data_IF_398495989576
#
_entry.id   IF_398495989576
#
_cell.length_a   1.000
_cell.length_b   1.000
_cell.length_c   1.000
_cell.angle_alpha   90.00
_cell.angle_beta   90.00
_cell.angle_gamma   90.00
#
_symmetry.space_group_name_H-M   'P 1'
#
loop_
_entity.id
_entity.type
_entity.pdbx_description
1 polymer ?
#
# COMPACT_ATOMS: atom_id res chain seq x y z
N UNK A 1 -4.58 3.15 -22.39
CA UNK A 1 -3.37 1.34 -21.42
C UNK A 1 -4.09 1.62 -20.66
N UNK A 2 -4.92 0.48 -19.87
CA UNK A 2 -5.87 0.16 -19.48
C UNK A 2 -4.86 -0.04 -17.46
N UNK A 3 -4.99 1.11 -16.76
CA UNK A 3 -4.03 0.36 -15.80
C UNK A 3 -5.29 -0.64 -14.69
N UNK A 4 -6.41 -0.53 -15.07
CA UNK A 4 -7.61 -1.32 -14.25
C UNK A 4 -7.18 -2.81 -14.33
N UNK A 5 -6.61 -3.31 -15.93
CA UNK A 5 -6.57 -4.34 -15.75
C UNK A 5 -4.85 -5.11 -15.69
N UNK A 6 -3.89 -4.10 -15.42
CA UNK A 6 -2.67 -3.96 -14.54
C UNK A 6 -2.97 -4.49 -13.36
N UNK A 7 -3.60 -3.99 -12.53
CA UNK A 7 -4.49 -3.88 -11.14
C UNK A 7 -4.49 -5.00 -10.83
N UNK A 8 -5.77 -5.72 -11.45
CA UNK A 8 -6.58 -6.87 -11.27
C UNK A 8 -5.51 -8.00 -11.24
N UNK A 9 -4.09 -8.31 -12.69
CA UNK A 9 -2.89 -9.07 -12.05
C UNK A 9 -1.88 -9.19 -11.56
N UNK A 10 -2.22 -7.54 -10.73
CA UNK A 10 -1.01 -7.67 -9.76
C UNK A 10 -1.58 -7.67 -8.20
N UNK A 11 -2.85 -7.26 -8.05
CA UNK A 11 -3.46 -7.84 -6.77
C UNK A 11 -3.92 -8.98 -6.23
N UNK A 12 -3.03 -9.91 -6.77
CA UNK A 12 -2.84 -11.66 -6.71
C UNK A 12 -1.28 -11.61 -6.27
N UNK A 13 -0.40 -10.67 -6.47
CA UNK A 13 0.88 -10.74 -6.14
C UNK A 13 1.11 -9.19 -4.98
N UNK A 14 0.45 -9.42 -4.59
CA UNK A 14 -0.09 -8.55 -2.90
C UNK A 14 0.38 -7.06 -3.46
N UNK A 15 0.07 -6.60 -4.48
CA UNK A 15 -0.35 -5.16 -4.75
C UNK A 15 -1.15 -4.09 -4.50
N UNK A 16 -1.08 -3.56 -3.78
CA UNK A 16 -2.08 -2.77 -3.29
C UNK A 16 -2.21 -1.33 -4.04
N UNK A 17 -3.62 -1.09 -4.35
CA UNK A 17 -4.19 0.67 -4.63
C UNK A 17 -4.25 1.48 -3.28
N UNK A 18 -2.98 2.25 -3.53
CA UNK A 18 -3.36 3.26 -2.15
C UNK A 18 -3.62 4.52 -2.82
N UNK A 19 -3.36 5.02 -4.08
CA UNK A 19 -3.68 5.93 -4.42
C UNK A 19 -4.48 6.25 -5.77
N UNK A 20 -4.87 6.84 -6.73
CA UNK A 20 -5.76 6.60 -7.89
C UNK A 20 -4.53 6.59 -8.86
N UNK A 21 -3.48 7.23 -8.66
CA UNK A 21 -2.50 6.98 -9.63
C UNK A 21 -1.24 5.99 -9.11
N UNK A 22 -0.98 5.23 -7.97
CA UNK A 22 0.18 4.43 -7.28
C UNK A 22 -0.81 3.04 -6.74
N UNK A 23 0.03 2.33 -7.13
CA UNK A 23 -0.14 1.07 -6.84
C UNK A 23 1.30 0.70 -6.23
N UNK A 24 1.17 -0.10 -5.19
CA UNK A 24 2.19 -0.26 -4.04
C UNK A 24 2.55 -2.04 -3.64
N UNK A 25 3.42 -2.65 -3.37
CA UNK A 25 3.34 -3.58 -3.45
C UNK A 25 3.50 -3.92 -1.89
N UNK A 26 2.33 -4.21 -0.85
CA UNK A 26 2.68 -5.04 0.49
C UNK A 26 3.32 -5.46 1.20
N UNK A 27 4.90 -6.36 0.02
CA UNK A 27 5.67 -7.14 0.73
C UNK A 27 6.94 -6.00 0.95
N UNK A 28 6.68 -4.88 0.50
CA UNK A 28 7.90 -4.09 0.21
C UNK A 28 8.01 -2.64 0.95
N UNK A 29 6.41 -2.93 2.05
CA UNK A 29 6.72 -1.76 2.99
C UNK A 29 7.91 -2.19 4.06
N UNK A 30 8.12 -1.19 4.12
CA UNK A 30 8.88 -1.09 5.72
C UNK A 30 8.45 -0.71 6.63
N UNK A 31 7.37 0.45 6.21
CA UNK A 31 7.46 0.95 8.02
C UNK A 31 5.76 1.98 7.45
N UNK A 32 4.66 1.71 7.87
CA UNK A 32 4.08 2.91 7.83
C UNK A 32 4.50 4.19 8.74
N UNK A 33 4.36 5.34 8.18
CA UNK A 33 4.99 6.53 9.43
C UNK A 33 3.74 7.62 9.06
N UNK A 34 3.37 7.49 10.79
CA UNK A 34 1.99 8.25 11.02
C UNK A 34 2.43 10.23 11.16
N UNK A 35 3.00 10.41 9.57
CA UNK A 35 3.07 12.10 10.10
C UNK A 35 1.60 12.86 9.51
N UNK A 36 1.79 14.29 9.37
CA UNK A 36 0.66 14.85 9.41
C UNK A 36 -0.05 14.43 8.06
N UNK A 37 0.24 13.67 6.81
CA UNK A 37 -0.66 13.16 5.85
C UNK A 37 -0.79 11.85 5.82
N UNK A 38 0.11 10.93 6.70
CA UNK A 38 0.19 9.60 6.91
C UNK A 38 0.99 9.14 5.08
N UNK A 39 2.26 8.41 5.82
CA UNK A 39 2.71 7.72 4.64
C UNK A 39 3.41 6.20 4.51
N UNK A 40 3.78 5.81 3.34
CA UNK A 40 4.12 4.37 3.65
C UNK A 40 5.87 5.19 3.05
N UNK A 41 6.68 4.08 3.61
CA UNK A 41 8.02 4.00 3.80
C UNK A 41 8.27 2.13 2.72
N UNK A 42 9.23 2.44 1.26
CA UNK A 42 8.78 0.98 0.90
C UNK A 42 10.62 0.80 0.96
N UNK A 43 10.69 -0.66 0.58
CA UNK A 43 12.16 -0.93 1.00
C UNK A 43 13.17 -0.43 0.37
N UNK A 44 12.56 0.57 -1.21
CA UNK A 44 13.05 1.44 -1.61
C UNK A 44 13.66 2.81 -1.19
N UNK A 45 13.50 2.92 -0.07
CA UNK A 45 13.10 4.80 0.15
C UNK A 45 12.60 5.45 -0.23
N UNK A 46 10.98 4.34 -1.43
CA UNK A 46 10.26 5.72 -1.77
C UNK A 46 9.11 5.56 -1.01
N UNK A 47 8.42 7.27 -0.21
CA UNK A 47 7.22 7.50 0.11
C UNK A 47 6.41 7.53 -0.48
N UNK A 48 5.14 7.06 -0.19
CA UNK A 48 4.02 6.72 -0.87
C UNK A 48 3.02 7.15 -0.13
N UNK A 49 2.31 8.60 -0.36
CA UNK A 49 1.06 9.48 0.46
C UNK A 49 -0.76 8.14 0.09
N UNK A 50 -0.75 7.73 1.55
CA UNK A 50 -1.87 7.00 1.40
C UNK A 50 -3.16 7.90 1.57
N UNK A 51 -4.24 8.26 1.24
CA UNK A 51 -5.71 8.53 1.36
C UNK A 51 -6.20 8.10 2.89
N UNK A 52 -6.60 8.68 3.78
CA UNK A 52 -7.42 8.38 5.18
C UNK A 52 -8.13 7.03 4.94
N UNK A 53 -8.84 6.82 3.96
CA UNK A 53 -9.68 5.30 3.43
C UNK A 53 -8.98 4.07 3.58
N UNK A 54 -8.10 4.38 2.51
CA UNK A 54 -6.62 3.31 2.47
C UNK A 54 -5.87 2.89 3.77
N UNK A 55 -5.71 4.04 4.35
CA UNK A 55 -4.60 3.49 5.32
C UNK A 55 -5.68 2.86 6.16
N UNK A 56 -6.87 2.61 6.99
CA UNK A 56 -7.61 2.10 7.33
C UNK A 56 -7.73 0.22 6.64
N UNK A 57 -7.87 0.05 5.45
CA UNK A 57 -7.93 -0.61 4.77
C UNK A 57 -6.18 -1.60 5.27
N UNK A 58 -5.16 -0.54 5.08
CA UNK A 58 -3.88 -1.38 4.85
C UNK A 58 -3.20 -1.29 6.20
N UNK A 59 -3.96 -0.70 6.99
CA UNK A 59 -3.21 -1.33 8.92
C UNK A 59 -3.99 -2.33 9.04
N UNK A 60 -5.10 -2.62 8.48
CA UNK A 60 -6.16 -3.82 9.30
C UNK A 60 -5.17 -5.19 8.29
N UNK A 61 -5.17 -4.83 7.21
CA UNK A 61 -4.07 -5.94 6.35
C UNK A 61 -2.86 -6.04 6.85
N UNK A 62 -2.01 -5.14 7.44
CA UNK A 62 -0.54 -5.29 8.20
C UNK A 62 -0.91 -5.91 9.78
N UNK A 63 -1.88 -5.57 10.49
CA UNK A 63 -1.91 -6.03 11.86
C UNK A 63 -2.75 -7.65 11.79
N UNK A 64 -3.57 -7.91 10.42
CA UNK A 64 -3.28 -9.54 10.43
C UNK A 64 -1.92 -10.39 10.39
N UNK A 65 -1.33 -9.90 9.28
CA UNK A 65 0.06 -10.80 9.02
C UNK A 65 0.99 -10.77 10.70
N UNK A 66 0.60 -9.74 11.54
CA UNK A 66 1.21 -10.19 12.80
C UNK A 66 1.07 -11.09 13.86
N UNK A 67 0.28 -11.95 13.29
CA UNK A 67 -0.32 -12.65 14.63
C UNK A 67 -0.40 -14.03 14.04
N UNK A 68 0.71 -14.52 12.71
CA UNK A 68 1.01 -16.15 12.74
C UNK A 68 2.64 -16.52 13.46
#
# INVERSE_FOLDING_TARGET
KTLKKVEEQLQDFGFLRVHKSHLVNLNHIVSYQKGKYGFLLMSDQSEVSITSAKKMVLMGLLDLELND
#
